data_IF_449301461320
#
_entry.id   IF_449301461320
#
_cell.length_a   1.000
_cell.length_b   1.000
_cell.length_c   1.000
_cell.angle_alpha   90.00
_cell.angle_beta   90.00
_cell.angle_gamma   90.00
#
_symmetry.space_group_name_H-M   'P 1'
#
loop_
_entity.id
_entity.type
_entity.pdbx_description
1 polymer ?
#
# COMPACT_ATOMS: atom_id res chain seq x y z
N UNK A 1 13.21 -5.81 -0.07
CA UNK A 1 12.08 -6.42 0.82
C UNK A 1 11.10 -5.87 0.25
N UNK A 2 9.82 -7.38 0.00
CA UNK A 2 8.71 -7.20 -1.10
C UNK A 2 7.61 -7.32 0.17
N UNK A 3 6.30 -6.51 -0.25
CA UNK A 3 5.33 -6.74 0.73
C UNK A 3 4.56 -6.62 -0.53
N UNK A 4 3.44 -7.89 -0.27
CA UNK A 4 1.86 -7.73 -0.94
C UNK A 4 1.11 -7.41 0.35
N UNK A 5 -0.03 -6.79 -0.09
CA UNK A 5 -1.04 -5.72 0.60
C UNK A 5 -2.45 -5.69 -0.19
N UNK A 6 -3.32 -6.59 0.68
CA UNK A 6 -4.79 -6.95 0.66
C UNK A 6 -5.29 -5.92 0.96
N UNK A 7 -5.86 -5.10 0.37
CA UNK A 7 -6.62 -4.11 0.42
C UNK A 7 -8.23 -3.86 -0.37
N UNK A 8 -9.22 -2.98 0.53
CA UNK A 8 -10.57 -2.72 -0.05
C UNK A 8 -10.62 -0.81 -0.45
N UNK A 9 -11.17 -0.85 -0.86
CA UNK A 9 -11.96 0.88 -1.38
C UNK A 9 -11.19 1.48 -2.77
N UNK A 10 -10.18 0.63 -3.23
CA UNK A 10 -9.67 1.00 -4.18
C UNK A 10 -10.84 0.89 -5.54
N UNK A 11 -10.79 1.81 -6.24
CA UNK A 11 -12.45 2.05 -6.74
C UNK A 11 -11.56 1.99 -8.48
N UNK A 12 -10.90 2.69 -8.82
CA UNK A 12 -9.86 3.16 -10.17
C UNK A 12 -8.80 4.04 -10.02
N UNK A 13 -8.32 3.88 -11.22
CA UNK A 13 -7.26 4.20 -11.19
C UNK A 13 -6.21 5.55 -10.55
N UNK A 14 -7.32 6.19 -10.56
CA UNK A 14 -6.98 7.78 -9.13
C UNK A 14 -6.77 6.87 -7.67
N UNK A 15 -7.85 6.05 -7.51
CA UNK A 15 -7.42 5.49 -6.12
C UNK A 15 -6.26 4.95 -5.75
N UNK A 16 -5.73 4.18 -7.27
CA UNK A 16 -4.41 3.54 -6.81
C UNK A 16 -3.46 4.23 -6.97
N UNK A 17 -3.20 5.79 -7.64
CA UNK A 17 -2.48 6.46 -7.21
C UNK A 17 -2.20 7.36 -6.03
N UNK A 18 -3.68 7.60 -5.22
CA UNK A 18 -3.70 7.74 -4.25
C UNK A 18 -2.60 7.30 -3.01
N UNK A 19 -3.21 5.59 -3.24
CA UNK A 19 -2.41 4.55 -1.91
C UNK A 19 -0.85 4.72 -2.81
N UNK A 20 -0.56 4.63 -3.91
CA UNK A 20 1.07 4.57 -4.14
C UNK A 20 1.20 5.94 -3.52
N UNK A 21 1.02 6.76 -3.67
CA UNK A 21 2.10 8.27 -2.87
C UNK A 21 1.91 8.25 -1.62
N UNK A 22 0.93 7.66 -0.49
CA UNK A 22 0.74 8.11 0.48
C UNK A 22 1.92 6.63 0.68
N UNK A 23 2.03 5.55 0.35
CA UNK A 23 3.11 4.72 0.40
C UNK A 23 4.67 4.91 0.28
N UNK A 24 4.89 5.57 -0.87
CA UNK A 24 5.98 6.23 -1.80
C UNK A 24 6.28 7.47 -0.67
N UNK A 25 5.42 7.78 0.33
CA UNK A 25 5.83 9.09 1.43
C UNK A 25 6.86 8.17 2.60
N UNK A 26 6.15 7.14 3.16
CA UNK A 26 6.83 6.57 4.04
C UNK A 26 8.10 6.30 3.95
N UNK A 27 9.12 6.65 4.92
CA UNK A 27 10.58 6.25 4.84
C UNK A 27 10.74 4.68 4.42
N UNK A 28 11.81 4.47 3.28
CA UNK A 28 12.26 3.45 3.20
C UNK A 28 11.78 2.73 2.23
N UNK A 29 10.60 2.91 1.86
CA UNK A 29 10.02 2.32 0.48
C UNK A 29 10.26 3.31 -0.77
N UNK A 30 10.76 2.06 -1.67
CA UNK A 30 11.38 2.41 -2.96
C UNK A 30 10.32 2.96 -4.42
N UNK A 31 9.02 1.56 -4.39
CA UNK A 31 8.30 1.42 -5.18
C UNK A 31 7.08 1.13 -4.30
N UNK A 32 5.98 1.22 -5.10
CA UNK A 32 4.36 1.01 -4.59
C UNK A 32 3.92 1.01 -5.93
N UNK A 33 3.17 -0.35 -6.27
CA UNK A 33 2.09 -0.59 -7.25
C UNK A 33 0.53 -0.63 -7.01
N UNK A 34 -0.59 -0.28 -6.81
CA UNK A 34 -1.34 -0.59 -6.80
C UNK A 34 -2.39 -0.62 -7.68
N UNK A 35 -3.43 -1.75 -7.35
CA UNK A 35 -4.06 -2.57 -8.46
C UNK A 35 -5.71 -2.58 -8.17
N UNK A 36 -6.35 -1.80 -8.55
CA UNK A 36 -7.69 -1.51 -8.18
C UNK A 36 -8.59 -2.96 -8.65
N UNK A 37 -8.44 -3.62 -9.57
CA UNK A 37 -8.96 -4.70 -10.31
C UNK A 37 -9.13 -5.71 -9.11
N UNK A 38 -7.55 -6.10 -8.56
CA UNK A 38 -7.64 -7.10 -7.82
C UNK A 38 -7.56 -6.87 -6.30
N UNK A 39 -7.38 -5.29 -6.03
CA UNK A 39 -7.43 -4.65 -4.38
C UNK A 39 -6.43 -5.19 -3.56
N UNK A 40 -4.92 -5.58 -4.57
CA UNK A 40 -3.67 -5.68 -4.32
C UNK A 40 -2.78 -4.70 -4.18
N UNK A 41 -2.03 -4.33 -3.71
CA UNK A 41 -0.74 -3.22 -3.19
C UNK A 41 0.08 -4.41 -3.39
N UNK A 42 1.67 -4.33 -4.17
CA UNK A 42 3.10 -4.71 -4.18
C UNK A 42 3.58 -3.13 -3.57
N UNK A 43 4.56 -3.72 -2.79
CA UNK A 43 5.65 -2.56 -1.88
C UNK A 43 6.60 -3.43 -2.18
N UNK A 44 8.15 -2.34 -2.46
CA UNK A 44 9.13 -2.64 -2.65
C UNK A 44 10.24 -2.28 -1.47
N UNK A 45 10.51 -2.20 -0.37
CA UNK A 45 11.04 -1.39 0.64
C UNK A 45 12.43 -2.03 1.48
N UNK A 46 13.09 -1.03 2.35
CA UNK A 46 13.95 -1.39 2.92
C UNK A 46 13.60 -2.62 3.88
N UNK A 47 14.39 -2.97 4.41
CA UNK A 47 14.55 -4.15 5.63
C UNK A 47 13.87 -3.28 6.78
N UNK A 48 13.86 -2.32 7.23
CA UNK A 48 13.41 -1.14 8.29
C UNK A 48 11.99 -1.05 8.14
N UNK A 49 11.40 -0.96 7.52
CA UNK A 49 10.28 -0.71 6.81
C UNK A 49 9.40 -1.87 7.57
N UNK A 50 8.04 -1.67 8.20
CA UNK A 50 7.15 -2.53 9.09
C UNK A 50 6.44 -3.11 8.23
N UNK A 51 5.54 -3.77 8.01
CA UNK A 51 4.08 -4.61 7.71
C UNK A 51 3.36 -3.24 8.50
N UNK A 52 3.31 -3.17 9.56
CA UNK A 52 2.36 -1.87 10.30
C UNK A 52 2.18 -0.54 9.71
N UNK A 53 3.77 0.38 9.07
CA UNK A 53 3.87 1.27 8.71
C UNK A 53 2.61 1.53 7.62
N UNK A 54 3.02 -0.14 6.75
CA UNK A 54 2.68 -0.07 5.41
C UNK A 54 1.06 0.22 5.33
N UNK A 55 0.42 -0.32 6.56
CA UNK A 55 -0.73 -0.69 6.94
C UNK A 55 -1.75 0.54 6.66
N UNK A 56 -0.43 1.24 7.72
CA UNK A 56 -0.78 2.77 8.30
C UNK A 56 -1.07 3.63 7.09
N UNK A 57 -0.36 3.53 6.19
CA UNK A 57 0.17 4.52 5.20
C UNK A 57 -1.09 4.52 4.26
N UNK A 58 -1.54 3.25 3.78
CA UNK A 58 -3.23 2.73 3.13
C UNK A 58 -3.87 3.84 3.80
N UNK A 59 -4.34 3.30 5.32
CA UNK A 59 -5.30 3.92 5.84
C UNK A 59 -5.56 5.33 5.73
N UNK A 60 -4.15 5.57 5.82
CA UNK A 60 -4.07 7.03 5.94
C UNK A 60 -4.18 7.63 4.80
N UNK A 61 -4.09 7.21 3.56
CA UNK A 61 -4.19 7.86 2.15
C UNK A 61 -6.04 8.27 1.65
N UNK A 62 -7.33 7.71 2.84
CA UNK A 62 -8.26 7.85 3.05
C UNK A 62 -9.25 7.10 3.61
N UNK A 63 -10.31 7.75 4.15
CA UNK A 63 -11.31 6.95 4.88
C UNK A 63 -11.63 5.70 4.53
N UNK A 64 -12.15 5.74 2.93
CA UNK A 64 -12.49 4.45 2.44
C UNK A 64 -11.49 3.43 2.12
N UNK A 65 -10.19 3.79 2.14
CA UNK A 65 -9.07 2.84 1.98
C UNK A 65 -8.76 2.05 3.04
N UNK A 66 -8.58 0.25 3.25
CA UNK A 66 -8.39 -0.45 4.37
C UNK A 66 -7.28 -1.41 3.61
N UNK A 67 -6.67 -1.62 5.33
CA UNK A 67 -5.72 -2.60 5.09
C UNK A 67 -6.10 -3.71 5.26
N UNK A 68 -5.96 -5.10 4.72
CA UNK A 68 -7.15 -5.80 5.24
C UNK A 68 -6.13 -6.79 5.52
N UNK A 69 -5.06 -7.14 5.17
CA UNK A 69 -3.61 -8.10 5.25
C UNK A 69 -2.02 -7.05 5.06
N UNK A 70 -1.22 -7.78 4.80
CA UNK A 70 0.60 -7.23 4.85
C UNK A 70 1.07 -8.95 4.83
N UNK A 71 1.51 -9.10 3.63
CA UNK A 71 2.24 -10.35 3.61
C UNK A 71 3.72 -9.99 2.83
N UNK A 72 4.55 -10.52 3.73
CA UNK A 72 5.87 -10.39 3.49
C UNK A 72 5.96 -11.32 2.08
N UNK A 73 6.55 -10.55 0.77
CA UNK A 73 6.94 -11.81 -0.12
C UNK A 73 8.03 -12.36 -0.26
#
# INVERSE_FOLDING_TARGET
MRYTIKTSGLMCGHCDATVETALLNVAGVTEADADHETQTVQVECADTVTAEQLAAAVEGAGEKFHALSVTAA
#
